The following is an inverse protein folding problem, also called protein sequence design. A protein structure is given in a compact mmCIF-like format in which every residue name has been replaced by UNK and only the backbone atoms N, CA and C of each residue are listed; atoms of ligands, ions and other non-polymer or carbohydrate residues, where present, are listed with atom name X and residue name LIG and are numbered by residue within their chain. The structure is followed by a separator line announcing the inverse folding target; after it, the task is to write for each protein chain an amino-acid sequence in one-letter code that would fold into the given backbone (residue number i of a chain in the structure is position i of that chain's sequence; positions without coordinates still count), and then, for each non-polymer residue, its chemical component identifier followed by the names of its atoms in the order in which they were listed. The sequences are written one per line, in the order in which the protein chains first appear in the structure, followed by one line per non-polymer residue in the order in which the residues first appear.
data_IF_905215201347
#
_entry.id   IF_905215201347
#
_cell.length_a   1.000
_cell.length_b   1.000
_cell.length_c   1.000
_cell.angle_alpha   90.00
_cell.angle_beta   90.00
_cell.angle_gamma   90.00
#
_symmetry.space_group_name_H-M   'P 1'
#
loop_
_entity.id
_entity.type
_entity.pdbx_description
1 polymer ?
#
# COMPACT_ATOMS: atom_id res chain seq x y z
N UNK A 1 27.01 5.11 9.64
CA UNK A 1 25.29 4.28 10.14
C UNK A 1 25.04 5.71 8.44
N UNK A 2 24.28 4.77 7.81
CA UNK A 2 23.84 5.67 6.45
C UNK A 2 22.39 4.91 6.93
N UNK A 3 21.50 6.19 7.47
CA UNK A 3 19.98 6.48 7.36
C UNK A 3 19.63 6.73 6.45
N UNK A 4 19.42 6.42 5.11
CA UNK A 4 18.52 7.62 4.05
C UNK A 4 17.07 7.60 3.64
N UNK A 5 16.02 8.48 4.30
CA UNK A 5 14.86 8.06 4.12
C UNK A 5 14.53 9.02 2.66
N UNK A 6 14.04 8.14 1.73
CA UNK A 6 13.78 8.62 0.37
C UNK A 6 12.34 8.71 -0.17
N UNK A 7 12.18 10.25 -0.50
CA UNK A 7 10.56 10.86 -0.71
C UNK A 7 10.93 11.39 -2.48
N UNK A 8 10.23 9.95 -3.24
CA UNK A 8 10.04 10.15 -4.67
C UNK A 8 8.87 10.63 -5.11
N UNK A 9 8.68 11.96 -5.82
CA UNK A 9 7.24 12.16 -6.32
C UNK A 9 7.23 12.29 -7.60
N UNK A 10 6.14 11.37 -8.73
CA UNK A 10 5.92 11.32 -9.73
C UNK A 10 4.24 11.44 -9.92
N UNK A 11 3.70 11.78 -11.05
CA UNK A 11 2.39 12.39 -11.25
C UNK A 11 1.64 11.87 -10.41
N UNK A 12 1.26 13.00 -9.06
CA UNK A 12 0.92 13.11 -7.67
C UNK A 12 0.61 11.52 -6.81
N UNK A 13 1.64 10.88 -7.61
CA UNK A 13 2.01 9.24 -5.89
C UNK A 13 3.55 9.38 -5.68
N UNK A 14 3.25 9.55 -4.09
CA UNK A 14 5.01 9.84 -3.33
C UNK A 14 4.98 8.21 -3.43
N UNK A 15 6.46 7.40 -3.48
CA UNK A 15 6.92 6.61 -2.82
C UNK A 15 7.93 7.29 -1.97
N UNK A 16 7.73 6.15 -0.63
CA UNK A 16 8.51 6.52 0.63
C UNK A 16 9.23 5.45 0.29
N UNK A 17 10.28 5.40 1.06
CA UNK A 17 11.13 3.77 1.25
C UNK A 17 12.28 4.74 2.74
N UNK A 18 12.63 3.21 3.41
CA UNK A 18 14.01 3.79 4.17
C UNK A 18 14.73 2.51 4.21
N UNK A 19 15.85 2.84 3.88
CA UNK A 19 16.98 1.59 3.41
C UNK A 19 18.13 2.52 4.88
N UNK A 20 17.97 0.88 5.54
CA UNK A 20 18.57 0.59 6.46
C UNK A 20 20.09 -0.87 6.76
N UNK A 21 20.95 -0.81 6.90
CA UNK A 21 21.61 -2.09 7.15
C UNK A 21 21.95 -2.88 8.45
N UNK A 22 21.22 -2.17 9.56
CA UNK A 22 20.87 -2.64 11.03
C UNK A 22 19.68 -3.23 11.15
N UNK A 23 19.64 -4.81 11.36
CA UNK A 23 17.91 -5.51 11.60
C UNK A 23 17.49 -4.59 12.70
N UNK A 24 18.11 -4.17 13.71
CA UNK A 24 17.39 -3.43 14.91
C UNK A 24 16.45 -2.12 14.21
N UNK A 25 16.81 -1.52 13.44
CA UNK A 25 16.15 -0.25 12.96
C UNK A 25 14.63 -0.73 12.14
N UNK A 26 14.48 -2.13 12.17
CA UNK A 26 13.42 -2.29 11.29
C UNK A 26 12.23 -1.77 11.86
N UNK A 27 11.47 -2.18 13.05
CA UNK A 27 10.63 -1.54 13.79
C UNK A 27 10.50 -0.65 13.98
N UNK A 28 11.18 0.09 14.67
CA UNK A 28 11.28 2.02 14.64
C UNK A 28 11.14 2.42 13.01
N UNK A 29 11.50 2.03 11.92
CA UNK A 29 11.21 2.18 10.75
C UNK A 29 9.91 2.14 10.23
N UNK A 30 9.35 1.07 10.68
CA UNK A 30 7.70 1.11 10.27
C UNK A 30 7.14 1.93 11.12
N UNK A 31 7.21 2.02 12.58
CA UNK A 31 6.90 2.69 13.69
C UNK A 31 6.70 4.23 12.57
N UNK A 32 7.70 4.99 12.43
CA UNK A 32 7.89 5.90 11.78
C UNK A 32 7.38 6.19 10.59
N UNK A 33 7.04 4.95 9.20
CA UNK A 33 6.30 5.39 8.26
C UNK A 33 5.21 5.18 7.79
N UNK A 34 4.77 4.41 9.02
CA UNK A 34 3.22 4.12 9.30
C UNK A 34 2.65 5.46 9.62
N UNK A 35 3.49 6.46 11.17
CA UNK A 35 2.86 7.57 11.69
C UNK A 35 3.06 8.61 10.46
N UNK A 36 3.52 8.69 9.92
CA UNK A 36 3.95 9.83 8.24
C UNK A 36 3.24 9.35 7.41
N UNK A 37 2.54 8.24 6.83
CA UNK A 37 1.76 8.48 6.07
C UNK A 37 0.14 8.83 6.69
N UNK A 38 0.27 8.19 8.02
CA UNK A 38 -1.10 8.85 8.29
C UNK A 38 -1.27 10.29 8.44
N UNK A 39 -0.06 10.67 8.95
CA UNK A 39 0.18 12.73 8.28
C UNK A 39 -0.39 13.10 7.56
N UNK A 40 0.23 12.51 5.99
CA UNK A 40 0.24 12.87 5.00
C UNK A 40 -0.73 12.52 4.49
N UNK A 41 -1.88 11.71 4.41
CA UNK A 41 -3.22 10.92 4.64
C UNK A 41 -4.20 12.50 5.13
N UNK A 42 -4.12 12.93 6.42
CA UNK A 42 -4.78 13.91 7.16
C UNK A 42 -4.70 14.84 6.08
N UNK A 43 -3.57 15.39 5.38
CA UNK A 43 -3.41 16.63 4.64
C UNK A 43 -3.73 16.04 3.17
N UNK A 44 -3.77 15.14 2.59
CA UNK A 44 -4.44 14.60 0.80
C UNK A 44 -5.62 15.63 0.47
N UNK A 45 -6.57 15.68 0.95
CA UNK A 45 -7.57 15.94 0.37
C UNK A 45 -8.55 14.91 -0.01
N UNK A 46 -8.22 13.92 0.35
CA UNK A 46 -8.59 12.30 -0.12
C UNK A 46 -9.75 11.91 1.11
N UNK A 47 -11.02 11.15 1.50
CA UNK A 47 -11.36 10.75 2.48
C UNK A 47 -10.47 9.32 2.64
N UNK A 48 -10.15 8.43 1.88
CA UNK A 48 -9.66 7.58 2.04
C UNK A 48 -8.27 7.31 1.47
N UNK A 49 -7.32 6.11 2.08
CA UNK A 49 -5.97 6.10 1.47
C UNK A 49 -6.37 5.78 0.01
N UNK A 50 -5.93 6.50 -1.07
CA UNK A 50 -5.37 6.60 -2.69
C UNK A 50 -3.90 5.84 -2.76
N UNK A 51 -3.80 4.62 -3.08
CA UNK A 51 -3.26 3.86 -3.14
C UNK A 51 -2.30 3.42 -4.75
N UNK A 52 -1.55 3.42 -5.33
CA UNK A 52 -1.21 2.60 -6.33
C UNK A 52 -0.10 1.13 -6.02
N UNK A 53 -1.03 0.06 -6.18
CA UNK A 53 -1.15 -1.47 -5.77
C UNK A 53 0.39 -1.87 -5.79
N UNK A 54 1.24 -1.57 -6.44
CA UNK A 54 2.53 -1.58 -6.58
C UNK A 54 3.53 -1.19 -5.62
N UNK A 55 2.98 -0.32 -4.36
CA UNK A 55 3.67 0.44 -3.51
C UNK A 55 2.68 0.01 -2.39
N UNK A 56 1.95 -0.63 -2.41
CA UNK A 56 0.96 -0.80 -1.23
C UNK A 56 2.06 -1.63 -0.45
N UNK A 57 1.21 -1.05 0.92
CA UNK A 57 1.92 -1.60 2.29
C UNK A 57 1.28 -2.94 2.61
N UNK A 58 0.58 -3.08 2.35
CA UNK A 58 -0.33 -4.55 3.01
C UNK A 58 -1.48 -4.27 4.11
N UNK A 59 -1.23 -3.15 4.76
CA UNK A 59 -2.53 -3.30 5.71
C UNK A 59 -4.08 -2.28 4.93
N UNK A 60 -3.89 -1.70 3.57
CA UNK A 60 -5.06 -0.76 3.34
C UNK A 60 -5.98 -1.34 2.67
N UNK A 61 -6.03 -2.87 2.49
CA UNK A 61 -7.41 -3.66 2.22
C UNK A 61 -7.71 -3.58 0.68
N UNK A 62 -8.80 -4.22 0.55
CA UNK A 62 -9.29 -4.62 -0.89
C UNK A 62 -9.83 -3.32 -1.66
N UNK A 63 -10.54 -2.37 -0.80
CA UNK A 63 -10.71 -1.12 -1.16
C UNK A 63 -9.69 0.34 -1.77
N UNK A 64 -8.76 0.11 -0.41
CA UNK A 64 -7.72 1.10 -0.84
C UNK A 64 -6.73 0.27 -1.75
N UNK A 65 -6.76 -1.15 -2.54
CA UNK A 65 -5.89 -1.34 -3.49
C UNK A 65 -6.62 -1.50 -4.72
N UNK A 66 -7.75 -1.44 -4.84
CA UNK A 66 -8.60 -1.75 -5.91
C UNK A 66 -9.84 -0.64 -6.34
N UNK A 67 -9.70 0.00 -5.26
CA UNK A 67 -11.05 0.97 -5.34
C UNK A 67 -12.69 0.06 -4.90
N UNK A 68 -13.36 1.17 -4.14
CA UNK A 68 -14.80 0.66 -4.00
C UNK A 68 -15.65 0.49 -5.35
N UNK A 69 -15.07 1.09 -6.43
CA UNK A 69 -15.68 0.91 -7.55
C UNK A 69 -15.70 -0.14 -8.59
N UNK A 70 -14.27 -0.42 -8.47
CA UNK A 70 -14.11 -1.38 -9.38
C UNK A 70 -14.23 -2.97 -8.87
N UNK A 71 -14.17 -3.07 -7.39
CA UNK A 71 -13.78 -3.85 -6.83
C UNK A 71 -15.09 -5.07 -6.83
N UNK A 72 -16.20 -4.87 -7.51
CA UNK A 72 -17.32 -6.18 -7.92
C UNK A 72 -16.89 -6.39 -9.41
N UNK A 73 -16.62 -5.99 -10.13
CA UNK A 73 -16.01 -6.28 -11.63
C UNK A 73 -14.77 -7.10 -11.15
N UNK A 74 -13.65 -6.78 -10.59
CA UNK A 74 -12.80 -7.76 -9.99
C UNK A 74 -13.44 -8.83 -9.39
N UNK A 75 -13.95 -9.05 -8.48
CA UNK A 75 -14.80 -10.19 -7.75
C UNK A 75 -15.16 -10.94 -8.75
N UNK A 76 -15.95 -10.27 -9.81
CA UNK A 76 -17.15 -11.58 -11.02
C UNK A 76 -15.90 -12.89 -11.61
N UNK A 77 -14.50 -11.08 -12.13
CA UNK A 77 -13.82 -12.00 -12.90
C UNK A 77 -12.81 -12.83 -11.89
N UNK A 78 -12.41 -12.91 -11.10
CA UNK A 78 -11.60 -13.58 -10.14
C UNK A 78 -12.50 -15.07 -9.76
N UNK A 79 -13.85 -14.95 -9.49
CA UNK A 79 -14.68 -16.20 -9.44
C UNK A 79 -14.71 -16.76 -11.08
N UNK A 80 -14.32 -15.77 -12.16
CA UNK A 80 -14.90 -16.67 -13.61
C UNK A 80 -13.07 -17.50 -13.28
N UNK A 81 -12.29 -16.67 -13.44
CA UNK A 81 -11.04 -17.36 -13.78
C UNK A 81 -10.02 -17.70 -12.68
N UNK A 82 -10.37 -17.98 -11.50
CA UNK A 82 -9.83 -18.48 -10.43
C UNK A 82 -10.72 -19.09 -9.41
N UNK A 83 -11.69 -20.04 -9.42
CA UNK A 83 -12.69 -20.28 -9.08
C UNK A 83 -12.54 -21.00 -7.55
N UNK A 84 -11.29 -21.35 -7.87
CA UNK A 84 -10.09 -22.53 -6.76
C UNK A 84 -9.25 -21.47 -5.84
N UNK A 85 -9.21 -19.99 -6.01
CA UNK A 85 -8.42 -18.91 -5.57
C UNK A 85 -7.26 -19.66 -5.50
N UNK A 86 -6.34 -19.95 -6.42
CA UNK A 86 -5.12 -20.47 -6.13
C UNK A 86 -3.95 -19.23 -6.16
N UNK A 87 -4.59 -18.19 -6.60
CA UNK A 87 -3.74 -16.86 -6.97
C UNK A 87 -4.26 -15.51 -5.76
N UNK A 88 -3.68 -14.86 -4.92
CA UNK A 88 -4.16 -13.45 -4.40
C UNK A 88 -3.55 -13.65 -2.88
N UNK A 89 -2.59 -13.88 -2.31
CA UNK A 89 -1.81 -13.84 -1.51
C UNK A 89 -0.97 -12.24 -1.39
N UNK A 90 -1.11 -11.97 -0.28
CA UNK A 90 -0.78 -10.26 -0.52
C UNK A 90 -1.95 -9.31 -0.56
N UNK A 91 -2.61 -9.23 -1.70
CA UNK A 91 -3.32 -8.07 -2.04
C UNK A 91 -4.83 -9.06 -2.52
N UNK A 92 -5.64 -9.49 -1.49
CA UNK A 92 -6.69 -10.23 -1.91
C UNK A 92 -7.43 -9.38 -2.91
N UNK A 93 -8.40 -9.87 -3.73
CA UNK A 93 -9.76 -9.15 -4.42
C UNK A 93 -11.18 -9.63 -3.40
N UNK A 94 -10.62 -10.49 -3.00
CA UNK A 94 -12.05 -11.16 -2.30
C UNK A 94 -12.31 -10.78 -0.51
#
# INVERSE_FOLDING_TARGET
MLHLTRISCGYGMTRHENIYTDPALEEPSIQLFLSLRGKLHATSGFSEPHIYVNYAYGDEGPEGWWSAANLPKLRKLKHKWDPKRLFGLGTPVL
#
